data_IF_540472168639
#
_entry.id   IF_540472168639
#
_cell.length_a   1.000
_cell.length_b   1.000
_cell.length_c   1.000
_cell.angle_alpha   90.00
_cell.angle_beta   90.00
_cell.angle_gamma   90.00
#
_symmetry.space_group_name_H-M   'P 1'
#
loop_
_entity.id
_entity.type
_entity.pdbx_description
1 polymer ?
#
# COMPACT_ATOMS: atom_id res chain seq x y z
N UNK A 1 1.36 13.96 -17.32
CA UNK A 1 1.15 12.60 -17.60
C UNK A 1 -0.34 12.30 -18.04
N UNK A 2 -1.13 12.92 -17.87
CA UNK A 2 -2.81 12.42 -18.80
C UNK A 2 -2.30 12.29 -20.37
N UNK A 3 -1.55 12.92 -20.78
CA UNK A 3 -1.10 13.00 -22.37
C UNK A 3 -0.45 11.13 -23.03
N UNK A 4 -0.12 10.88 -21.99
CA UNK A 4 0.37 9.19 -22.17
C UNK A 4 -0.94 8.33 -21.62
N UNK A 5 -2.04 8.71 -21.31
CA UNK A 5 -3.01 7.31 -20.84
C UNK A 5 -3.70 7.15 -22.47
N UNK A 6 -3.68 5.81 -22.28
CA UNK A 6 -4.22 4.79 -23.18
C UNK A 6 -6.02 5.33 -22.95
N UNK A 7 -6.82 5.16 -23.98
CA UNK A 7 -8.33 5.40 -24.34
C UNK A 7 -8.97 4.97 -22.96
N UNK A 8 -8.39 3.43 -22.77
CA UNK A 8 -8.66 2.83 -21.18
C UNK A 8 -8.45 3.50 -20.12
N UNK A 9 -7.59 3.87 -19.83
CA UNK A 9 -7.06 4.50 -18.68
C UNK A 9 -7.53 5.72 -18.71
N UNK A 10 -7.87 6.92 -19.97
CA UNK A 10 -8.79 8.04 -19.59
C UNK A 10 -10.15 7.34 -19.39
N UNK A 11 -10.93 6.65 -19.71
CA UNK A 11 -11.95 6.49 -19.29
C UNK A 11 -12.14 6.08 -18.21
N UNK A 12 -11.18 5.62 -16.99
CA UNK A 12 -10.91 5.15 -15.62
C UNK A 12 -10.66 6.70 -15.24
N UNK A 13 -9.90 7.30 -15.01
CA UNK A 13 -9.63 8.78 -14.96
C UNK A 13 -10.73 9.47 -14.80
N UNK A 14 -11.29 9.63 -15.76
CA UNK A 14 -12.62 10.15 -15.70
C UNK A 14 -14.11 10.08 -14.62
N UNK A 15 -13.85 8.66 -14.13
CA UNK A 15 -15.17 8.28 -13.04
C UNK A 15 -14.93 9.34 -12.18
N UNK A 16 -16.22 9.49 -11.63
CA UNK A 16 -16.64 10.68 -10.20
C UNK A 16 -16.19 9.79 -9.27
N UNK A 17 -14.62 9.22 -8.74
CA UNK A 17 -14.38 8.31 -7.92
C UNK A 17 -15.20 9.22 -6.32
N UNK A 18 -15.41 9.82 -6.34
CA UNK A 18 -15.89 11.11 -4.94
C UNK A 18 -17.48 10.71 -4.59
N UNK A 19 -18.33 10.52 -5.84
CA UNK A 19 -19.48 10.30 -6.21
C UNK A 19 -20.20 8.79 -6.14
N UNK A 20 -19.34 8.15 -7.00
CA UNK A 20 -19.85 6.47 -7.13
C UNK A 20 -19.12 5.84 -6.47
N UNK A 21 -18.39 5.90 -5.17
CA UNK A 21 -17.04 4.92 -4.77
C UNK A 21 -16.78 5.84 -3.24
N UNK A 22 -18.04 5.75 -2.19
CA UNK A 22 -17.78 6.74 -1.32
C UNK A 22 -17.45 5.66 0.20
N UNK A 23 -17.04 4.57 0.74
CA UNK A 23 -17.92 3.62 1.25
C UNK A 23 -17.15 3.70 2.55
N UNK A 24 -16.25 4.68 2.53
CA UNK A 24 -15.31 5.11 4.07
C UNK A 24 -15.28 6.55 4.42
N UNK A 25 -14.51 7.15 5.39
CA UNK A 25 -14.37 8.40 5.47
C UNK A 25 -13.82 9.16 4.60
N UNK A 26 -12.36 8.10 3.85
CA UNK A 26 -11.19 8.74 3.06
C UNK A 26 -12.16 8.89 1.65
N UNK A 27 -11.55 9.81 1.02
CA UNK A 27 -12.08 10.10 -0.56
C UNK A 27 -10.99 8.77 -1.33
N UNK A 28 -11.65 8.18 -1.94
CA UNK A 28 -10.91 7.03 -3.26
C UNK A 28 -10.75 7.72 -4.12
N UNK A 29 -9.12 7.50 -4.69
CA UNK A 29 -8.43 8.20 -5.32
C UNK A 29 -7.66 7.64 -6.78
N UNK A 30 -8.05 7.90 -8.34
CA UNK A 30 -7.39 7.52 -8.79
C UNK A 30 -5.83 7.20 -9.06
N UNK A 31 -5.46 8.17 -8.10
CA UNK A 31 -3.91 7.52 -7.95
C UNK A 31 -3.48 6.13 -7.25
N UNK A 32 -4.26 6.17 -6.90
CA UNK A 32 -4.27 5.01 -5.75
C UNK A 32 -4.71 3.30 -6.90
N UNK A 33 -5.84 3.76 -7.77
CA UNK A 33 -5.47 2.99 -8.68
C UNK A 33 -4.56 2.76 -9.90
N UNK A 34 -3.91 4.14 -10.15
CA UNK A 34 -3.27 3.91 -10.69
C UNK A 34 -1.76 3.55 -10.19
N UNK A 35 -1.40 3.75 -8.90
CA UNK A 35 -0.26 2.79 -8.45
C UNK A 35 -0.03 1.07 -7.93
N UNK A 36 -1.17 0.82 -7.96
CA UNK A 36 -2.30 -0.56 -8.12
C UNK A 36 -1.53 -1.17 -9.13
N UNK A 37 -2.24 -0.73 -10.70
CA UNK A 37 -1.50 -1.60 -11.94
C UNK A 37 -0.70 -1.53 -12.18
N UNK A 38 0.17 -0.47 -11.95
CA UNK A 38 1.43 0.02 -12.26
C UNK A 38 2.08 -1.45 -12.03
N UNK A 39 1.63 -1.45 -10.25
CA UNK A 39 2.42 -2.51 -9.48
C UNK A 39 2.22 -4.19 -10.09
N UNK A 40 0.94 -4.50 -10.88
CA UNK A 40 0.37 -5.35 -11.21
C UNK A 40 0.99 -5.82 -12.21
N UNK A 41 1.62 -5.03 -13.17
CA UNK A 41 2.70 -5.37 -14.13
C UNK A 41 4.32 -5.14 -13.73
N UNK A 42 4.46 -4.77 -12.41
CA UNK A 42 5.75 -4.68 -12.59
C UNK A 42 6.67 -5.94 -11.33
N UNK A 43 5.06 -6.55 -10.46
CA UNK A 43 5.46 -7.49 -9.51
C UNK A 43 6.26 -6.65 -8.47
N UNK A 44 5.65 -5.30 -7.76
CA UNK A 44 6.56 -5.03 -6.40
C UNK A 44 6.69 -6.10 -5.12
N UNK A 45 7.75 -5.63 -4.72
CA UNK A 45 8.01 -6.27 -3.40
C UNK A 45 7.42 -5.15 -2.10
N UNK A 46 7.24 -5.47 -1.10
CA UNK A 46 6.45 -4.85 0.18
C UNK A 46 7.29 -4.93 0.97
N UNK A 47 7.87 -4.07 1.84
CA UNK A 47 8.90 -3.94 2.94
C UNK A 47 7.79 -5.05 4.14
N UNK A 48 8.26 -6.28 4.54
CA UNK A 48 7.87 -6.63 5.88
C UNK A 48 8.78 -5.44 7.24
N UNK A 49 7.76 -5.02 7.89
CA UNK A 49 8.21 -4.61 8.87
C UNK A 49 8.43 -5.33 9.73
N UNK A 50 7.66 -6.85 10.26
CA UNK A 50 7.24 -7.67 11.35
C UNK A 50 8.87 -8.13 11.16
N UNK A 51 9.62 -8.61 10.11
CA UNK A 51 10.89 -9.15 9.76
C UNK A 51 11.79 -8.26 9.41
N UNK A 52 11.70 -6.87 9.66
CA UNK A 52 12.56 -5.99 9.67
C UNK A 52 13.36 -6.21 10.57
N UNK A 53 15.02 -6.45 10.88
CA UNK A 53 15.66 -6.32 11.85
C UNK A 53 16.46 -4.84 11.89
N UNK A 54 16.84 -4.45 13.19
CA UNK A 54 17.73 -3.09 13.24
C UNK A 54 18.85 -2.98 13.91
N UNK A 55 20.06 -3.08 13.63
CA UNK A 55 21.21 -3.23 14.45
C UNK A 55 22.13 -1.76 14.61
N UNK A 56 22.76 -1.25 15.78
CA UNK A 56 23.88 -0.46 15.91
C UNK A 56 25.38 -1.59 16.36
N UNK A 57 26.07 -0.94 16.02
CA UNK A 57 27.78 -1.54 16.65
C UNK A 57 28.82 -0.16 16.61
N UNK A 58 30.03 -0.04 17.18
CA UNK A 58 30.86 0.52 17.18
C UNK A 58 31.88 0.27 16.28
N UNK A 59 32.38 0.50 14.97
CA UNK A 59 33.08 0.82 14.29
C UNK A 59 34.21 1.63 15.38
N UNK A 60 35.61 1.40 15.29
CA UNK A 60 36.75 1.86 16.45
C UNK A 60 36.27 2.31 17.48
N UNK A 61 35.78 4.14 16.84
CA UNK A 61 34.94 5.14 17.72
C UNK A 61 33.88 5.76 17.49
N UNK A 62 33.64 5.29 16.16
CA UNK A 62 32.13 5.48 15.45
C UNK A 62 30.78 4.71 15.45
N UNK A 63 29.59 5.26 15.73
CA UNK A 63 29.02 4.55 15.87
C UNK A 63 27.86 4.14 14.66
N UNK A 64 27.73 3.32 14.10
CA UNK A 64 27.18 3.11 13.25
C UNK A 64 25.93 2.29 13.10
N UNK A 65 24.97 2.42 12.07
CA UNK A 65 23.78 1.71 12.40
C UNK A 65 23.61 0.76 10.57
N UNK A 66 22.73 -0.29 11.45
CA UNK A 66 22.62 -1.26 10.28
C UNK A 66 20.97 -1.78 10.61
N UNK A 67 20.32 -1.33 9.46
CA UNK A 67 18.97 -1.66 9.46
C UNK A 67 19.04 -2.59 8.02
N UNK A 68 18.14 -3.82 8.51
CA UNK A 68 18.08 -5.56 7.21
C UNK A 68 16.70 -5.19 7.02
N UNK A 69 16.20 -4.82 5.62
CA UNK A 69 14.57 -4.98 5.35
C UNK A 69 14.75 -6.10 4.77
N UNK A 70 13.10 -6.77 4.72
CA UNK A 70 13.05 -8.02 4.40
C UNK A 70 11.81 -7.54 3.77
N UNK A 71 11.69 -7.62 2.17
CA UNK A 71 10.79 -7.96 0.98
C UNK A 71 10.29 -8.74 0.55
N UNK A 72 8.48 -8.70 0.60
CA UNK A 72 7.48 -9.86 0.44
C UNK A 72 6.84 -9.66 -0.59
N UNK A 73 6.68 -10.86 -1.58
CA UNK A 73 6.04 -10.48 -2.98
C UNK A 73 4.27 -10.59 -1.89
N UNK A 74 3.67 -9.76 -2.16
CA UNK A 74 1.97 -9.71 -1.63
C UNK A 74 1.41 -9.90 -3.12
N UNK A 75 1.69 -10.90 -3.85
CA UNK A 75 1.57 -11.12 -5.18
C UNK A 75 -0.12 -11.87 -5.28
N UNK A 76 -0.34 -12.39 -4.39
CA UNK A 76 -1.77 -12.87 -4.31
C UNK A 76 -3.31 -11.86 -4.14
N UNK A 77 -2.82 -10.36 -3.49
CA UNK A 77 -3.44 -9.31 -3.91
C UNK A 77 -3.63 -8.90 -5.33
N UNK A 78 -1.87 -8.95 -6.14
CA UNK A 78 -1.87 -8.22 -7.28
C UNK A 78 -2.48 -9.63 -8.29
N UNK A 79 -2.90 -10.51 -8.28
CA UNK A 79 -3.43 -11.73 -8.58
C UNK A 79 -4.62 -11.64 -8.44
N UNK A 80 -5.39 -11.69 -7.62
CA UNK A 80 -6.75 -11.34 -7.60
C UNK A 80 -7.46 -10.27 -8.00
N UNK A 81 -6.85 -9.08 -8.34
CA UNK A 81 -7.02 -7.25 -8.87
C UNK A 81 -7.37 -7.77 -10.43
N UNK A 82 -8.72 -7.14 -10.83
CA UNK A 82 -8.77 -7.54 -12.33
C UNK A 82 -8.20 -6.71 -12.62
N UNK A 83 -7.61 -7.10 -14.29
CA UNK A 83 -7.15 -6.09 -15.28
C UNK A 83 -7.50 -4.67 -15.68
N UNK A 84 -7.00 -3.97 -15.99
CA UNK A 84 -7.41 -2.33 -16.40
C UNK A 84 -8.65 -2.53 -17.55
N UNK A 85 -8.84 -3.76 -17.98
CA UNK A 85 -10.23 -3.82 -19.23
C UNK A 85 -11.52 -4.47 -18.14
N UNK A 86 -11.03 -4.92 -17.24
CA UNK A 86 -12.49 -5.22 -16.23
C UNK A 86 -12.77 -4.78 -14.97
N UNK A 87 -11.49 -3.63 -14.62
CA UNK A 87 -11.22 -2.80 -13.36
C UNK A 87 -13.03 -1.95 -12.93
N UNK A 88 -13.16 -1.15 -14.18
CA UNK A 88 -14.38 -0.79 -14.14
C UNK A 88 -15.92 -1.59 -13.48
N UNK A 89 -16.15 -2.89 -14.06
CA UNK A 89 -16.92 -3.21 -13.70
C UNK A 89 -16.72 -4.32 -12.01
N UNK A 90 -15.60 -4.24 -12.11
CA UNK A 90 -15.29 -4.97 -10.94
C UNK A 90 -15.03 -4.00 -9.48
N UNK A 91 -15.36 -2.62 -9.63
CA UNK A 91 -15.28 -1.75 -9.21
C UNK A 91 -16.84 -0.89 -8.34
N UNK A 92 -17.45 -1.22 -9.38
CA UNK A 92 -19.02 -1.53 -9.47
C UNK A 92 -20.15 -1.80 -8.64
N UNK A 93 -19.09 -3.67 -8.25
CA UNK A 93 -19.06 -4.79 -7.29
C UNK A 93 -18.90 -3.86 -5.71
N UNK A 94 -19.81 -3.68 -4.63
CA UNK A 94 -19.94 -3.11 -3.20
C UNK A 94 -18.44 -4.42 -2.57
N UNK A 95 -19.30 -5.41 -2.67
CA UNK A 95 -17.82 -6.23 -2.02
C UNK A 95 -16.80 -6.50 -2.61
N UNK A 96 -16.41 -6.40 -3.81
CA UNK A 96 -14.78 -6.18 -4.15
C UNK A 96 -14.55 -5.14 -4.23
N UNK A 97 -15.35 -3.68 -4.37
CA UNK A 97 -14.36 -2.60 -3.89
C UNK A 97 -13.65 -2.63 -2.19
N UNK A 98 -14.69 -3.13 -1.12
CA UNK A 98 -14.77 -3.46 0.18
C UNK A 98 -13.74 -4.03 0.12
N UNK A 99 -12.83 -4.83 -0.27
CA UNK A 99 -12.09 -6.16 -0.24
C UNK A 99 -10.52 -5.28 -0.66
N UNK A 100 -10.67 -4.51 -1.53
CA UNK A 100 -9.63 -3.66 -2.55
C UNK A 100 -9.11 -2.74 -1.55
N UNK A 101 -10.46 -2.11 -0.84
CA UNK A 101 -9.55 -0.73 0.25
C UNK A 101 -9.29 -1.08 1.10
N UNK A 102 -10.42 -2.19 1.85
CA UNK A 102 -9.68 -3.32 2.52
C UNK A 102 -7.76 -3.59 2.32
N UNK A 103 -7.43 -4.10 1.62
CA UNK A 103 -6.31 -4.67 0.77
C UNK A 103 -5.20 -2.85 1.17
N UNK A 104 -5.69 -2.62 0.85
CA UNK A 104 -4.90 -1.19 0.78
C UNK A 104 -4.20 -0.77 1.91
N UNK A 105 -5.52 -0.40 2.90
CA UNK A 105 -5.38 -0.09 4.23
C UNK A 105 -4.09 -0.93 4.87
N UNK A 106 -4.50 -2.51 4.77
CA UNK A 106 -3.60 -3.14 4.98
C UNK A 106 -2.11 -2.83 4.65
N UNK A 107 -2.09 -2.69 3.85
CA UNK A 107 -0.34 -2.25 2.71
C UNK A 107 0.08 -1.02 3.25
N UNK A 108 -0.81 0.19 3.48
CA UNK A 108 -0.21 1.65 3.84
C UNK A 108 -0.03 1.27 5.89
N UNK A 109 -0.70 0.39 6.13
CA UNK A 109 -0.03 -0.51 7.54
C UNK A 109 1.18 -0.74 8.01
N UNK A 110 1.34 -1.45 6.95
CA UNK A 110 2.91 -1.98 7.01
C UNK A 110 3.81 -1.45 6.34
N UNK A 111 3.57 -0.29 5.39
CA UNK A 111 4.73 0.74 4.37
C UNK A 111 5.10 2.07 5.52
N UNK A 112 3.98 2.65 6.26
CA UNK A 112 3.81 3.55 7.03
C UNK A 112 5.66 3.98 7.55
N UNK A 113 6.42 3.67 8.19
CA UNK A 113 7.53 4.20 8.82
C UNK A 113 8.45 4.26 7.99
N UNK A 114 8.76 3.65 6.53
CA UNK A 114 9.38 3.74 5.95
C UNK A 114 9.30 4.49 3.80
N UNK A 115 7.88 4.50 3.80
CA UNK A 115 7.07 5.05 2.79
C UNK A 115 5.70 5.26 2.87
N UNK A 116 5.25 6.48 3.49
CA UNK A 116 4.40 7.32 3.78
C UNK A 116 3.73 8.37 2.34
N UNK A 117 4.53 8.08 0.81
CA UNK A 117 3.83 8.65 0.19
C UNK A 117 3.30 7.44 -0.65
N UNK A 118 3.43 5.99 -0.90
CA UNK A 118 2.80 4.96 -1.13
C UNK A 118 1.30 4.75 -0.62
N UNK A 119 0.35 4.99 -1.76
CA UNK A 119 -1.20 4.48 -1.25
C UNK A 119 -1.46 5.77 -0.19
N UNK A 120 -1.13 6.53 -0.40
CA UNK A 120 -1.52 8.21 0.81
C UNK A 120 -3.17 7.81 0.46
N UNK A 121 -4.09 8.39 1.61
CA UNK A 121 -5.04 8.56 2.14
C UNK A 121 -6.10 7.21 1.49
N UNK A 122 -5.42 6.29 1.81
CA UNK A 122 -6.41 4.63 1.73
C UNK A 122 -6.76 3.96 3.35
N UNK A 123 -6.88 4.95 4.21
CA UNK A 123 -7.36 4.57 5.82
C UNK A 123 -8.55 4.43 5.48
N UNK A 124 -9.15 3.07 6.01
CA UNK A 124 -10.40 2.85 5.91
C UNK A 124 -10.82 2.60 7.37
N UNK A 125 -10.04 2.54 9.03
CA UNK A 125 -10.47 2.04 10.05
C UNK A 125 -9.54 2.91 10.75
N UNK A 126 -10.06 3.34 12.03
CA UNK A 126 -9.13 4.00 13.12
C UNK A 126 -8.03 3.45 13.33
N UNK A 127 -6.77 4.12 13.62
CA UNK A 127 -5.68 4.11 13.68
C UNK A 127 -5.31 3.05 15.95
N UNK A 128 -6.50 3.27 16.36
CA UNK A 128 -5.51 3.07 18.10
C UNK A 128 -6.25 1.69 18.67
N UNK A 129 -7.42 1.20 18.11
CA UNK A 129 -8.45 0.85 19.21
C UNK A 129 -8.83 -0.89 18.58
N UNK A 130 -8.49 -1.46 17.69
CA UNK A 130 -8.86 -2.62 17.00
C UNK A 130 -7.53 -3.96 16.93
N UNK A 131 -7.72 -4.55 17.49
CA UNK A 131 -7.36 -5.83 17.59
C UNK A 131 -7.40 -6.48 15.59
N UNK A 132 -6.08 -6.48 15.47
CA UNK A 132 -5.79 -6.98 13.91
C UNK A 132 -5.77 -5.96 12.54
N UNK A 133 -5.93 -4.72 12.93
CA UNK A 133 -5.55 -3.34 11.79
C UNK A 133 -4.98 -2.64 12.99
N UNK A 134 -3.97 -2.70 13.70
CA UNK A 134 -2.91 -2.42 14.59
C UNK A 134 -1.80 -1.62 13.34
N UNK A 135 -1.18 -0.24 13.42
CA UNK A 135 -0.01 -0.30 12.63
C UNK A 135 0.83 -0.91 13.01
N UNK A 136 2.04 -1.90 12.32
CA UNK A 136 3.00 -2.10 12.65
C UNK A 136 4.26 -0.87 12.70
N UNK A 137 4.62 -1.54 14.27
CA UNK A 137 5.87 -0.48 14.81
C UNK A 137 6.97 -1.25 14.42
N UNK A 138 8.07 -0.44 13.94
CA UNK A 138 9.66 -0.45 14.17
C UNK A 138 9.91 -1.04 15.43
N UNK A 139 10.88 -2.26 15.07
CA UNK A 139 11.46 -2.79 16.72
C UNK A 139 12.92 -1.66 16.76
N UNK A 140 12.76 -1.86 18.06
CA UNK A 140 13.71 -0.44 18.79
C UNK A 140 15.66 -1.43 17.71
N UNK A 141 16.40 -0.65 17.84
CA UNK A 141 17.31 -0.79 17.55
C UNK A 141 18.04 -1.61 18.65
N UNK A 142 19.11 -3.20 18.46
CA UNK A 142 19.30 -3.76 19.05
C UNK A 142 21.05 -3.22 19.03
N UNK A 143 21.92 -3.03 19.91
CA UNK A 143 23.32 -2.88 20.15
C UNK A 143 24.03 -4.49 19.91
N UNK A 144 24.54 -4.79 18.45
CA UNK A 144 25.69 -5.83 18.89
C UNK A 144 27.09 -5.09 19.60
N UNK A 145 27.61 -5.71 19.83
CA UNK A 145 29.19 -5.86 20.36
C UNK A 145 29.86 -6.48 19.45
#
# INVERSE_FOLDING_TARGET
LEQYYTKKLHNLANIQWNRKIFQFCDVFLFHQVLEFLVRQLAVPYHINISSTCRWSYVAKETRMFLDLFVFDECRYLYDWMPTIDNFIHSIEDIERQLVFRFALDGITRHTRWYFEEYFSGTACVEKFDKKGFEYLTLKRRNYIT
#
